data_IF_611944041519
#
_entry.id   IF_611944041519
#
_cell.length_a   1.000
_cell.length_b   1.000
_cell.length_c   1.000
_cell.angle_alpha   90.00
_cell.angle_beta   90.00
_cell.angle_gamma   90.00
#
_symmetry.space_group_name_H-M   'P 1'
#
loop_
_entity.id
_entity.type
_entity.pdbx_description
1 polymer ?
#
# COMPACT_ATOMS: atom_id res chain seq x y z
N UNK A 1 2.17 -8.35 32.70
CA UNK A 1 2.61 -9.32 32.13
C UNK A 1 4.23 -8.71 31.58
N UNK A 2 5.28 -8.98 31.55
CA UNK A 2 6.16 -7.53 30.60
C UNK A 2 6.43 -8.83 29.34
N UNK A 3 6.86 -7.64 27.88
CA UNK A 3 6.88 -8.82 26.73
C UNK A 3 7.91 -7.76 26.07
N UNK A 4 9.09 -8.96 25.39
CA UNK A 4 9.83 -8.12 24.75
C UNK A 4 9.64 -8.39 23.00
N UNK A 5 9.83 -7.02 22.14
CA UNK A 5 9.45 -7.07 21.03
C UNK A 5 10.85 -7.01 20.04
N UNK A 6 11.02 -8.19 19.47
CA UNK A 6 12.02 -7.74 18.19
C UNK A 6 11.94 -7.46 16.87
N UNK A 7 12.04 -6.04 16.55
CA UNK A 7 12.00 -5.66 14.90
C UNK A 7 10.93 -4.42 15.94
N UNK A 8 11.37 -3.13 15.28
CA UNK A 8 10.73 -1.93 15.50
C UNK A 8 9.42 -1.72 13.76
N UNK A 9 9.15 -2.63 13.15
CA UNK A 9 8.78 -2.50 12.00
C UNK A 9 6.80 -2.61 11.49
N UNK A 10 6.11 -2.08 11.17
CA UNK A 10 4.78 -2.18 11.24
C UNK A 10 4.18 -3.29 12.25
N UNK A 11 4.48 -4.72 11.67
CA UNK A 11 3.89 -5.66 12.54
C UNK A 11 3.95 -5.50 14.29
N UNK A 12 5.49 -5.37 14.51
CA UNK A 12 6.04 -5.25 16.05
C UNK A 12 5.64 -4.14 16.80
N UNK A 13 5.81 -2.75 16.19
CA UNK A 13 4.74 -1.99 16.38
C UNK A 13 3.51 -1.83 16.81
N UNK A 14 2.68 -2.96 15.92
CA UNK A 14 1.05 -2.19 15.91
C UNK A 14 1.33 -3.49 17.36
N UNK A 15 1.81 -4.65 17.58
CA UNK A 15 2.16 -5.69 18.38
C UNK A 15 2.25 -5.19 19.73
N UNK A 16 3.27 -4.07 19.67
CA UNK A 16 3.44 -3.31 21.17
C UNK A 16 2.32 -2.78 21.16
N UNK A 17 1.86 -1.79 20.46
CA UNK A 17 -0.03 -0.67 20.53
C UNK A 17 -0.52 -1.37 21.17
N UNK A 18 -0.70 -2.85 20.35
CA UNK A 18 -1.86 -3.39 20.89
C UNK A 18 -1.80 -4.26 22.50
N UNK A 19 -0.56 -4.96 22.91
CA UNK A 19 0.04 -4.96 24.36
C UNK A 19 -0.01 -3.66 25.51
N UNK A 20 0.46 -2.72 24.86
CA UNK A 20 0.19 -1.61 25.92
C UNK A 20 -1.05 -1.29 25.84
N UNK A 21 -1.85 -1.21 25.44
CA UNK A 21 -3.02 -1.06 25.65
C UNK A 21 -4.03 -1.97 26.50
N UNK A 22 -3.51 -3.13 26.49
CA UNK A 22 -3.98 -4.21 27.07
C UNK A 22 -3.68 -4.09 28.31
N UNK A 23 -2.50 -3.19 29.00
CA UNK A 23 -2.34 -2.63 30.27
C UNK A 23 -1.18 -3.57 30.53
N UNK A 24 -0.07 -4.39 29.70
CA UNK A 24 0.98 -4.92 29.21
C UNK A 24 2.23 -4.01 29.28
N UNK A 25 3.26 -4.02 30.36
CA UNK A 25 4.72 -3.51 29.88
C UNK A 25 5.15 -4.14 28.68
N UNK A 26 5.39 -3.43 27.60
CA UNK A 26 6.56 -3.92 26.65
C UNK A 26 7.20 -2.76 26.31
N UNK A 27 8.81 -4.04 25.91
CA UNK A 27 9.78 -3.14 25.30
C UNK A 27 10.04 -3.44 23.88
N UNK A 28 10.48 -2.82 22.90
CA UNK A 28 10.72 -2.91 21.65
C UNK A 28 12.30 -3.24 21.26
N UNK A 29 12.91 -4.13 20.61
CA UNK A 29 14.52 -3.78 20.59
C UNK A 29 14.32 -3.23 18.72
N UNK A 30 14.73 -2.28 18.32
CA UNK A 30 15.37 -2.10 17.04
C UNK A 30 16.41 -2.10 16.33
N UNK A 31 17.12 -2.61 15.74
CA UNK A 31 18.27 -2.85 15.46
C UNK A 31 18.94 -1.36 14.51
N UNK A 32 17.72 -1.10 14.24
CA UNK A 32 17.90 0.71 13.37
C UNK A 32 18.08 1.77 14.08
N UNK A 33 18.45 2.74 13.63
CA UNK A 33 18.47 4.12 14.68
C UNK A 33 17.07 4.66 14.63
N UNK A 34 15.82 4.25 13.86
CA UNK A 34 14.62 4.95 13.30
C UNK A 34 13.67 3.44 13.36
N UNK A 35 12.57 3.21 13.97
CA UNK A 35 11.41 2.22 14.16
C UNK A 35 10.50 2.52 12.10
N UNK A 36 10.22 1.60 11.91
CA UNK A 36 9.31 1.78 10.58
C UNK A 36 9.60 0.34 9.56
N UNK A 37 11.00 -0.21 9.91
CA UNK A 37 10.76 -1.19 9.09
C UNK A 37 11.21 -0.73 7.36
N UNK A 38 10.86 -1.04 7.10
CA UNK A 38 10.11 -1.37 5.08
C UNK A 38 9.07 0.09 5.36
N UNK A 39 8.42 0.18 6.11
CA UNK A 39 7.48 1.39 5.73
C UNK A 39 8.07 2.64 6.77
N UNK A 40 8.98 2.58 7.02
CA UNK A 40 10.12 3.88 7.20
C UNK A 40 10.44 4.68 5.59
N UNK A 41 10.89 5.99 5.93
CA UNK A 41 11.04 6.33 4.91
C UNK A 41 12.67 7.21 5.26
N UNK A 42 13.03 8.31 4.44
CA UNK A 42 14.28 8.90 4.21
C UNK A 42 14.02 10.30 3.53
N UNK A 43 14.44 11.57 3.73
CA UNK A 43 14.71 12.56 3.71
C UNK A 43 15.61 12.35 2.04
N UNK A 44 14.59 13.22 1.25
CA UNK A 44 15.39 14.48 -0.77
C UNK A 44 15.07 15.55 -0.31
N UNK A 45 15.85 16.52 -0.12
CA UNK A 45 15.62 17.79 -0.11
C UNK A 45 14.62 18.11 1.07
N UNK A 46 13.39 18.80 0.81
CA UNK A 46 12.31 18.85 1.63
C UNK A 46 11.32 18.09 1.67
N UNK A 47 11.38 16.65 0.88
CA UNK A 47 10.05 15.87 0.85
C UNK A 47 10.97 14.63 1.35
N UNK A 48 9.76 13.54 2.07
CA UNK A 48 9.95 12.28 2.15
C UNK A 48 9.72 11.49 1.23
N UNK A 49 10.84 10.16 1.24
CA UNK A 49 10.86 9.44 0.41
C UNK A 49 10.61 7.70 1.05
N UNK A 50 9.47 6.77 0.86
CA UNK A 50 9.44 5.72 1.34
C UNK A 50 10.55 4.69 1.05
N UNK A 51 11.28 3.90 1.78
CA UNK A 51 12.56 3.30 1.83
C UNK A 51 12.12 2.03 0.68
N UNK A 52 10.31 1.43 0.82
CA UNK A 52 9.71 1.04 -0.29
C UNK A 52 8.24 1.19 -0.48
N UNK A 53 8.00 0.66 -1.85
CA UNK A 53 7.25 0.74 -2.19
C UNK A 53 5.92 0.27 -1.23
N UNK A 54 4.92 1.21 -0.93
CA UNK A 54 3.52 0.94 -0.58
C UNK A 54 2.31 1.29 -0.73
N UNK A 55 1.05 0.23 -0.91
CA UNK A 55 -0.42 0.99 -1.06
C UNK A 55 -1.08 0.68 0.07
N UNK A 56 -1.64 1.91 0.13
CA UNK A 56 -3.00 1.26 1.03
C UNK A 56 -4.29 1.77 0.01
N UNK A 57 -5.27 0.40 0.37
CA UNK A 57 -6.12 0.23 -0.39
C UNK A 57 -7.65 0.99 0.60
N UNK A 58 -8.70 1.38 -0.01
CA UNK A 58 -9.37 1.48 0.61
C UNK A 58 -10.57 0.50 1.35
N UNK A 59 -10.06 -0.94 0.77
CA UNK A 59 -10.41 -2.07 1.14
C UNK A 59 -9.86 -2.17 2.67
N UNK A 60 -8.61 -2.20 2.84
CA UNK A 60 -7.48 -2.44 4.18
C UNK A 60 -7.73 -1.45 5.44
N UNK A 61 -9.45 -2.34 5.84
CA UNK A 61 -10.05 -1.68 6.90
C UNK A 61 -9.28 -1.23 7.98
N UNK A 62 -8.50 -2.95 8.52
CA UNK A 62 -7.57 -3.22 9.78
C UNK A 62 -6.87 -1.44 10.16
N UNK A 63 -5.94 -1.72 8.68
CA UNK A 63 -4.79 -0.37 8.30
C UNK A 63 -5.51 1.05 8.68
N UNK A 64 -6.50 1.17 7.87
CA UNK A 64 -7.50 2.81 8.14
C UNK A 64 -7.78 2.51 9.55
N UNK A 65 -8.53 1.31 10.07
CA UNK A 65 -8.95 1.54 11.64
C UNK A 65 -7.89 2.21 12.71
N UNK A 66 -6.71 1.22 12.36
CA UNK A 66 -5.25 1.68 13.11
C UNK A 66 -4.86 3.56 13.04
N UNK A 67 -5.03 3.88 11.61
CA UNK A 67 -4.46 5.02 11.33
C UNK A 67 -5.47 6.30 12.39
N UNK A 68 -6.95 5.47 12.15
CA UNK A 68 -7.86 6.15 12.93
C UNK A 68 -7.76 6.37 14.31
N UNK A 69 -7.38 5.25 15.17
CA UNK A 69 -6.88 4.88 16.54
C UNK A 69 -5.89 5.80 16.99
N UNK A 70 -4.96 6.04 16.02
CA UNK A 70 -3.76 6.48 16.36
C UNK A 70 -3.90 8.31 16.23
N UNK A 71 -5.19 8.70 15.73
CA UNK A 71 -5.46 10.37 15.56
C UNK A 71 -5.35 10.46 14.21
N UNK A 72 -4.82 9.71 13.21
CA UNK A 72 -4.31 10.46 12.39
C UNK A 72 -5.17 10.34 10.93
N UNK A 73 -6.58 10.00 11.17
CA UNK A 73 -7.84 9.68 10.21
C UNK A 73 -7.95 10.90 9.68
N UNK A 74 -7.60 11.88 9.77
CA UNK A 74 -8.24 13.49 9.09
C UNK A 74 -6.76 13.81 7.87
N UNK A 75 -5.64 12.89 8.56
CA UNK A 75 -4.16 13.51 7.28
C UNK A 75 -4.43 12.10 6.71
N UNK A 76 -5.47 11.01 6.45
CA UNK A 76 -5.47 10.02 5.52
C UNK A 76 -5.42 10.87 3.83
N UNK A 77 -4.96 10.96 2.98
CA UNK A 77 -5.13 11.48 1.96
C UNK A 77 -5.51 10.34 0.58
N UNK A 78 -6.83 10.31 0.15
CA UNK A 78 -6.84 9.56 -1.05
C UNK A 78 -6.51 9.85 -2.31
N UNK A 79 -5.60 9.78 -3.20
CA UNK A 79 -4.78 9.99 -4.65
C UNK A 79 -5.70 8.62 -5.87
N UNK A 80 -5.49 9.40 -6.81
CA UNK A 80 -6.23 8.84 -7.92
C UNK A 80 -4.78 8.31 -8.69
N UNK A 81 -3.50 7.40 -8.32
CA UNK A 81 -2.37 7.41 -9.27
C UNK A 81 -2.30 7.23 -10.71
N UNK A 82 -1.89 7.47 -11.42
CA UNK A 82 -2.61 7.14 -12.94
C UNK A 82 -0.91 5.96 -13.04
N UNK A 83 -1.14 4.87 -13.46
CA UNK A 83 -0.59 3.80 -13.71
C UNK A 83 -0.11 3.57 -15.65
N UNK A 84 1.50 3.57 -15.85
CA UNK A 84 1.65 3.89 -16.73
C UNK A 84 3.28 2.82 -17.07
N UNK A 85 2.79 2.79 -18.65
CA UNK A 85 3.93 1.23 -18.75
C UNK A 85 5.00 2.21 -19.79
N UNK A 86 6.38 1.92 -19.67
CA UNK A 86 6.97 1.97 -20.97
C UNK A 86 7.81 0.92 -21.58
N UNK A 87 7.22 1.12 -22.96
CA UNK A 87 7.44 0.73 -23.32
C UNK A 87 7.80 0.83 -25.20
N UNK A 88 8.83 0.51 -24.96
CA UNK A 88 9.55 0.92 -26.93
C UNK A 88 10.18 2.30 -26.87
N UNK A 89 10.69 2.88 -25.54
CA UNK A 89 10.55 4.33 -25.01
C UNK A 89 9.32 5.42 -25.05
N UNK A 90 8.43 4.72 -25.29
CA UNK A 90 6.87 5.09 -24.80
C UNK A 90 6.21 5.11 -23.56
N UNK A 91 5.68 6.10 -22.97
CA UNK A 91 4.93 5.77 -22.12
C UNK A 91 3.15 5.75 -22.40
N UNK A 92 2.82 4.52 -21.96
CA UNK A 92 1.48 3.96 -22.32
C UNK A 92 0.88 4.01 -20.99
N UNK A 93 -0.50 4.62 -21.20
CA UNK A 93 -1.34 4.60 -19.43
C UNK A 93 -1.89 3.16 -19.28
N UNK A 94 -1.79 2.93 -18.53
CA UNK A 94 -2.60 1.27 -18.66
C UNK A 94 -3.44 1.22 -16.89
N UNK A 95 -4.77 2.13 -16.85
CA UNK A 95 -5.24 2.16 -15.72
C UNK A 95 -6.81 1.99 -15.54
N UNK A 96 -7.64 2.08 -17.12
CA UNK A 96 -8.42 2.18 -16.82
C UNK A 96 -9.07 1.57 -18.02
N UNK A 97 -10.65 0.47 -18.35
CA UNK A 97 -10.77 -0.21 -19.47
C UNK A 97 -10.66 1.16 -20.69
N UNK A 98 -10.94 2.36 -20.85
CA UNK A 98 -10.57 2.96 -22.23
C UNK A 98 -9.15 3.31 -22.35
N UNK A 99 -8.21 3.73 -21.43
CA UNK A 99 -6.75 3.38 -21.51
C UNK A 99 -6.26 1.98 -21.89
N UNK A 100 -6.91 0.52 -21.89
CA UNK A 100 -6.99 -0.24 -22.14
C UNK A 100 -7.26 -0.88 -23.62
N UNK A 101 -8.12 0.08 -24.17
CA UNK A 101 -8.73 0.23 -25.17
C UNK A 101 -7.83 1.19 -26.47
N UNK A 102 -7.35 1.87 -25.37
CA UNK A 102 -6.34 2.93 -26.58
C UNK A 102 -4.93 2.25 -26.28
N UNK A 103 -4.51 1.17 -25.79
CA UNK A 103 -3.31 0.26 -25.42
C UNK A 103 -2.59 0.13 -26.23
N UNK A 104 -1.35 0.87 -27.08
CA UNK A 104 -1.52 0.40 -28.66
C UNK A 104 0.08 -1.13 -28.63
N UNK A 105 0.46 -1.03 -27.36
CA UNK A 105 1.38 -2.07 -27.63
C UNK A 105 0.44 -3.59 -27.79
N UNK A 106 -0.82 -3.84 -27.76
CA UNK A 106 -1.73 -4.85 -27.81
C UNK A 106 -2.32 -5.01 -28.49
N UNK A 107 -2.35 -6.06 -29.63
CA UNK A 107 -3.25 -6.04 -30.97
C UNK A 107 -4.79 -5.89 -30.30
N UNK A 108 -5.80 -5.57 -31.25
CA UNK A 108 -7.48 -5.20 -30.68
C UNK A 108 -8.07 -6.46 -30.21
N UNK A 109 -7.32 -7.75 -30.66
CA UNK A 109 -8.14 -9.06 -30.22
C UNK A 109 -7.65 -8.96 -29.12
N UNK A 110 -6.49 -9.09 -28.69
CA UNK A 110 -5.58 -8.88 -27.06
C UNK A 110 -6.32 -7.86 -26.46
N UNK A 111 -6.48 -7.08 -26.60
CA UNK A 111 -7.56 -6.01 -25.81
C UNK A 111 -8.95 -6.34 -25.53
N UNK A 112 -9.18 -6.94 -25.91
CA UNK A 112 -10.57 -7.61 -26.11
C UNK A 112 -11.14 -8.73 -24.84
N UNK A 113 -9.67 -9.30 -25.29
CA UNK A 113 -9.36 -10.58 -24.28
C UNK A 113 -9.26 -10.31 -22.63
N UNK A 114 -8.70 -9.36 -22.87
CA UNK A 114 -8.40 -8.39 -21.49
C UNK A 114 -9.13 -7.91 -20.92
N UNK A 115 -9.90 -7.17 -21.56
CA UNK A 115 -10.95 -6.36 -21.26
C UNK A 115 -12.09 -7.47 -20.67
N UNK A 116 -12.44 -8.92 -21.63
CA UNK A 116 -13.35 -9.45 -21.01
C UNK A 116 -12.79 -10.46 -19.75
N UNK A 117 -11.61 -11.11 -19.58
CA UNK A 117 -11.27 -11.24 -18.58
C UNK A 117 -11.49 -10.52 -16.88
N UNK A 118 -11.00 -9.31 -17.46
CA UNK A 118 -11.42 -8.31 -16.48
C UNK A 118 -12.80 -7.89 -15.78
N UNK A 119 -13.89 -7.94 -16.90
CA UNK A 119 -15.45 -8.07 -16.58
C UNK A 119 -15.58 -9.18 -15.99
N UNK A 120 -15.55 -10.29 -15.94
CA UNK A 120 -15.40 -11.73 -15.60
C UNK A 120 -15.47 -12.15 -14.67
N UNK A 121 -13.93 -11.21 -14.13
CA UNK A 121 -13.23 -11.46 -12.61
C UNK A 121 -13.79 -10.14 -11.75
N UNK A 122 -14.89 -9.30 -12.60
CA UNK A 122 -15.59 -7.95 -11.57
C UNK A 122 -17.16 -8.86 -11.29
N UNK A 123 -17.37 -9.27 -12.18
CA UNK A 123 -19.30 -10.27 -12.09
C UNK A 123 -18.64 -11.36 -11.30
N UNK A 124 -17.88 -11.95 -11.01
CA UNK A 124 -17.45 -13.27 -10.47
C UNK A 124 -17.68 -12.75 -8.90
N UNK A 125 -17.08 -11.67 -8.44
CA UNK A 125 -16.53 -10.99 -7.11
C UNK A 125 -15.31 -11.99 -6.77
N UNK A 126 -14.53 -12.31 -7.33
CA UNK A 126 -13.02 -12.37 -7.07
C UNK A 126 -12.45 -11.36 -7.41
N UNK A 127 -12.60 -10.77 -6.77
CA UNK A 127 -11.71 -9.28 -6.29
C UNK A 127 -11.02 -9.46 -5.11
N UNK A 128 -9.98 -9.39 -5.05
CA UNK A 128 -9.69 -9.00 -3.35
C UNK A 128 -10.17 -7.91 -2.39
#
# INVERSE_FOLDING_TARGET
MDYAILGGGALGLHTAYRLANAGHAVMVFEQETTAGGLASGFRVGDSWLEKFYHHLFKTDTTAIKLIGELGLGERLEWSHPRTVCLIDGKFQQLDSPMTLLKFSPLRIDERLRVAAVGALLKLTGSGP
#
